data_IF_323554495399
#
_entry.id   IF_323554495399
#
_cell.length_a   1.000
_cell.length_b   1.000
_cell.length_c   1.000
_cell.angle_alpha   90.00
_cell.angle_beta   90.00
_cell.angle_gamma   90.00
#
_symmetry.space_group_name_H-M   'P 1'
#
loop_
_entity.id
_entity.type
_entity.pdbx_description
1 polymer ?
#
# COMPACT_ATOMS: atom_id res chain seq x y z
N UNK A 1 -7.39 -1.87 -32.06
CA UNK A 1 -7.69 -1.71 -31.81
C UNK A 1 -7.22 -1.67 -31.04
N UNK A 2 -6.83 -1.85 -30.60
CA UNK A 2 -6.80 -1.94 -29.89
C UNK A 2 -6.24 -0.93 -29.13
N UNK A 3 -6.42 -1.36 -28.73
CA UNK A 3 -6.33 -0.98 -28.44
C UNK A 3 -6.18 -0.36 -27.47
N UNK A 4 -6.19 -0.14 -27.68
CA UNK A 4 -6.62 0.70 -27.17
C UNK A 4 -7.35 0.63 -26.52
N UNK A 5 -7.88 0.84 -26.25
CA UNK A 5 -8.80 0.50 -25.70
C UNK A 5 -8.67 0.31 -24.43
N UNK A 6 -8.54 -0.60 -24.33
CA UNK A 6 -8.41 -0.64 -23.00
C UNK A 6 -7.66 -0.15 -22.32
N UNK A 7 -6.95 0.37 -22.62
CA UNK A 7 -6.52 1.10 -21.62
C UNK A 7 -7.00 1.83 -20.91
N UNK A 8 -8.20 2.04 -21.14
CA UNK A 8 -8.65 3.17 -20.40
C UNK A 8 -9.60 2.86 -19.64
N UNK A 9 -10.15 2.25 -19.39
CA UNK A 9 -10.43 1.63 -17.96
C UNK A 9 -10.26 1.97 -16.80
N UNK A 10 -8.78 1.45 -17.26
CA UNK A 10 -7.55 1.47 -16.50
C UNK A 10 -8.07 2.70 -15.00
N UNK A 11 -8.32 3.49 -15.89
CA UNK A 11 -8.10 4.73 -15.27
C UNK A 11 -9.41 4.87 -14.00
N UNK A 12 -10.24 4.76 -14.52
CA UNK A 12 -11.35 4.56 -13.45
C UNK A 12 -11.42 4.08 -12.11
N UNK A 13 -10.51 3.24 -12.16
CA UNK A 13 -9.91 2.42 -11.07
C UNK A 13 -9.11 3.14 -10.09
N UNK A 14 -8.63 4.26 -10.57
CA UNK A 14 -8.03 4.97 -9.61
C UNK A 14 -8.67 5.23 -8.81
N UNK A 15 -9.59 5.25 -8.23
CA UNK A 15 -9.97 5.83 -7.10
C UNK A 15 -9.09 5.05 -5.60
N UNK A 16 -9.26 3.91 -6.21
CA UNK A 16 -8.39 2.42 -4.74
C UNK A 16 -7.39 1.99 -5.26
N UNK A 17 -6.71 1.82 -4.50
CA UNK A 17 -5.28 0.76 -4.42
C UNK A 17 -5.38 -0.63 -4.94
N UNK A 18 -4.58 -0.99 -5.60
CA UNK A 18 -4.97 -2.64 -5.27
C UNK A 18 -4.81 -3.43 -3.95
N UNK A 19 -5.70 -4.28 -3.56
CA UNK A 19 -5.60 -4.62 -1.84
C UNK A 19 -3.98 -5.11 -2.08
N UNK A 20 -3.89 -6.15 -3.10
CA UNK A 20 -2.22 -7.14 -3.27
C UNK A 20 -1.20 -5.82 -3.14
N UNK A 21 -1.36 -4.74 -3.49
CA UNK A 21 -0.61 -3.68 -3.43
C UNK A 21 -0.16 -3.08 -1.32
N UNK A 22 -1.28 -2.80 -1.23
CA UNK A 22 -1.14 -2.92 0.22
C UNK A 22 -1.04 -3.65 0.89
N UNK A 23 -1.18 -5.11 0.81
CA UNK A 23 -0.40 -6.01 1.52
C UNK A 23 1.14 -6.16 1.20
N UNK A 24 1.77 -6.19 -0.46
CA UNK A 24 2.48 -6.12 0.01
C UNK A 24 3.61 -4.99 0.88
N UNK A 25 2.79 -4.17 0.57
CA UNK A 25 3.73 -2.88 0.92
C UNK A 25 3.78 -3.13 3.12
N UNK A 26 3.02 -3.73 3.19
CA UNK A 26 2.73 -4.06 4.30
C UNK A 26 3.25 -5.08 5.22
N UNK A 27 3.72 -6.19 3.91
CA UNK A 27 4.62 -7.21 4.58
C UNK A 27 6.10 -6.21 4.71
N UNK A 28 6.49 -5.53 3.73
CA UNK A 28 8.02 -5.26 3.34
C UNK A 28 8.22 -4.09 4.51
N UNK A 29 7.36 -3.47 4.98
CA UNK A 29 7.42 -2.70 6.26
C UNK A 29 7.98 -3.33 7.54
N UNK A 30 7.11 -4.51 7.36
CA UNK A 30 7.41 -5.65 8.90
C UNK A 30 8.61 -6.22 8.81
N UNK A 31 9.41 -6.50 7.32
CA UNK A 31 10.76 -6.75 7.39
C UNK A 31 11.51 -5.72 7.59
N UNK A 32 10.72 -4.68 7.04
CA UNK A 32 11.75 -3.52 6.91
C UNK A 32 12.11 -2.86 8.66
N UNK A 33 10.80 -3.31 9.49
CA UNK A 33 11.41 -2.98 10.98
C UNK A 33 12.00 -4.49 11.37
N UNK A 34 11.75 -5.59 10.71
CA UNK A 34 12.65 -6.99 12.00
C UNK A 34 14.39 -6.85 11.45
N UNK A 35 14.49 -5.69 10.16
CA UNK A 35 15.79 -5.70 9.72
C UNK A 35 16.49 -4.46 10.30
N UNK A 36 15.40 -3.82 11.33
CA UNK A 36 16.20 -2.23 11.94
C UNK A 36 16.36 -1.26 10.83
N UNK A 37 15.64 -1.16 10.01
CA UNK A 37 14.91 -0.39 8.73
C UNK A 37 13.95 0.41 9.08
N UNK A 38 13.69 1.32 10.01
CA UNK A 38 12.61 1.89 10.38
C UNK A 38 12.83 2.89 9.42
N UNK A 39 14.07 4.10 9.10
CA UNK A 39 13.58 4.42 7.56
C UNK A 39 12.56 4.10 6.81
N UNK A 40 13.11 3.04 6.41
CA UNK A 40 11.92 2.60 5.22
C UNK A 40 10.57 1.97 5.74
N UNK A 41 11.06 1.44 7.12
CA UNK A 41 9.36 1.19 7.39
C UNK A 41 9.08 2.73 7.18
N UNK A 42 9.39 3.40 7.59
CA UNK A 42 8.61 4.99 7.75
C UNK A 42 7.93 5.56 6.64
N UNK A 43 9.31 5.36 5.69
CA UNK A 43 8.52 6.21 4.11
C UNK A 43 7.83 4.69 3.30
N UNK A 44 7.58 3.52 3.79
CA UNK A 44 6.41 3.07 3.02
C UNK A 44 5.18 3.20 4.03
N UNK A 45 4.73 3.39 4.95
CA UNK A 45 4.14 3.66 6.28
C UNK A 45 3.48 5.45 5.21
N UNK A 46 3.88 6.36 5.03
CA UNK A 46 4.29 7.50 4.54
C UNK A 46 3.38 7.48 3.13
N UNK A 47 4.07 6.42 2.65
CA UNK A 47 3.98 6.44 0.77
C UNK A 47 1.98 5.86 1.11
N UNK A 48 1.53 5.07 1.97
CA UNK A 48 0.47 4.51 2.00
C UNK A 48 -0.40 5.37 2.53
N UNK A 49 0.04 6.33 3.65
CA UNK A 49 -0.43 7.65 3.91
C UNK A 49 -0.98 8.46 2.91
N UNK A 50 -0.43 8.76 2.09
CA UNK A 50 -0.56 9.41 0.84
C UNK A 50 -1.20 9.15 0.10
N UNK A 51 -1.58 7.81 -0.46
CA UNK A 51 -2.90 7.12 -1.06
C UNK A 51 -3.56 6.95 -0.12
N UNK A 52 -4.02 7.39 0.72
CA UNK A 52 -5.13 7.07 1.44
C UNK A 52 -5.13 5.72 2.39
N UNK A 53 -3.77 5.01 2.73
CA UNK A 53 -4.36 3.95 3.23
C UNK A 53 -3.64 4.32 4.81
N UNK A 54 -4.29 3.98 5.99
CA UNK A 54 -3.71 4.30 7.38
C UNK A 54 -3.33 2.53 7.60
N UNK A 55 -2.23 2.30 8.22
CA UNK A 55 -1.50 1.13 8.91
C UNK A 55 -2.08 1.72 10.22
N UNK A 56 -2.82 0.46 10.91
CA UNK A 56 -2.56 0.74 12.33
C UNK A 56 -1.53 -0.88 13.04
N UNK A 57 -1.01 -0.77 13.94
CA UNK A 57 0.18 -1.87 14.34
C UNK A 57 -0.88 -2.13 15.55
N UNK A 58 -1.09 -3.47 15.96
CA UNK A 58 -1.73 -4.46 16.75
C UNK A 58 -0.77 -4.97 17.99
N UNK A 59 -0.85 -5.52 18.97
CA UNK A 59 -0.03 -5.70 19.67
C UNK A 59 0.22 -7.60 18.89
N UNK A 60 -0.25 -7.98 17.98
CA UNK A 60 0.20 -9.44 17.46
C UNK A 60 0.06 -9.55 15.88
N UNK A 61 -0.38 -8.60 15.55
CA UNK A 61 -0.50 -8.11 14.06
C UNK A 61 -0.50 -6.61 13.31
N UNK A 62 -0.65 -6.28 12.18
CA UNK A 62 -0.81 -5.12 11.52
C UNK A 62 -1.95 -4.92 10.35
N UNK A 63 -2.77 -4.15 10.73
CA UNK A 63 -4.60 -4.15 10.06
C UNK A 63 -3.90 -2.66 8.90
N UNK A 64 -4.72 -2.57 8.45
CA UNK A 64 -4.91 -1.19 7.23
C UNK A 64 -6.18 -1.19 7.26
N UNK A 65 -6.07 0.03 6.59
CA UNK A 65 -7.95 0.70 6.73
C UNK A 65 -7.78 1.75 5.33
N UNK A 66 -9.02 2.39 4.68
CA UNK A 66 -8.53 3.35 3.80
C UNK A 66 -8.75 4.35 4.93
N UNK A 67 -8.71 5.57 4.61
CA UNK A 67 -8.61 6.87 5.27
C UNK A 67 -9.95 7.39 4.90
#
# INVERSE_FOLDING_TARGET
MQKKEALIQKKKNQSKIDENYILTKINERIIARKAGDFKLADQIRDDLLNKGIIIEDKQDKTEWKYK
#
